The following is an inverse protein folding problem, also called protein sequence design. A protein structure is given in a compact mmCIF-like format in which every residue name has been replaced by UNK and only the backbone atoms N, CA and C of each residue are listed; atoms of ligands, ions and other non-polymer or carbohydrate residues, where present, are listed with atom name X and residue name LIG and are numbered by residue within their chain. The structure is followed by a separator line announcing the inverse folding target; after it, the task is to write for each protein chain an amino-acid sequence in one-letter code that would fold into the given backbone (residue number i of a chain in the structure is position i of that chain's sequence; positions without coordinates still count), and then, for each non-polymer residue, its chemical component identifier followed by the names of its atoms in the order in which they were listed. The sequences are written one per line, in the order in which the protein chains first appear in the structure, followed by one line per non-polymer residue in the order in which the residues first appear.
data_IF_989968926360
#
_entry.id   IF_989968926360
#
_cell.length_a   1.000
_cell.length_b   1.000
_cell.length_c   1.000
_cell.angle_alpha   90.00
_cell.angle_beta   90.00
_cell.angle_gamma   90.00
#
_symmetry.space_group_name_H-M   'P 1'
#
loop_
_entity.id
_entity.type
_entity.pdbx_description
1 polymer ?
#
# COMPACT_ATOMS: atom_id res chain seq x y z
N UNK A 1 -20.52 1.16 -13.93
CA UNK A 1 -19.70 2.17 -12.35
C UNK A 1 -18.73 1.23 -12.26
N UNK A 2 -17.53 2.11 -11.68
CA UNK A 2 -16.20 0.81 -11.67
C UNK A 2 -15.47 1.41 -10.15
N UNK A 3 -15.46 0.40 -9.59
CA UNK A 3 -14.38 0.28 -8.24
C UNK A 3 -12.94 0.64 -8.95
N UNK A 4 -12.27 1.80 -8.15
CA UNK A 4 -10.92 2.16 -8.88
C UNK A 4 -10.15 2.96 -7.83
N UNK A 5 -9.16 2.42 -7.67
CA UNK A 5 -8.19 3.05 -6.32
C UNK A 5 -6.62 3.50 -7.21
N UNK A 6 -6.18 3.96 -6.25
CA UNK A 6 -4.87 4.69 -7.06
C UNK A 6 -3.84 5.31 -5.87
N UNK A 7 -2.80 4.52 -5.37
CA UNK A 7 -1.39 4.96 -4.56
C UNK A 7 -1.30 6.57 -4.68
N UNK A 8 -2.00 7.65 -3.88
CA UNK A 8 -1.25 8.54 -4.11
C UNK A 8 0.27 8.89 -3.86
N UNK A 9 0.54 8.12 -2.96
CA UNK A 9 2.06 8.31 -2.13
C UNK A 9 2.55 7.31 -1.26
N UNK A 10 3.53 7.40 -0.91
CA UNK A 10 3.86 6.44 0.18
C UNK A 10 5.29 7.08 1.10
N UNK A 11 4.99 7.19 2.36
CA UNK A 11 6.26 7.28 3.06
C UNK A 11 6.81 6.61 3.90
N UNK A 12 7.81 6.40 3.57
CA UNK A 12 8.81 5.76 4.03
C UNK A 12 9.43 5.88 5.51
N UNK A 13 10.05 5.81 6.37
CA UNK A 13 10.55 5.97 7.72
C UNK A 13 11.22 4.53 8.39
N UNK A 14 12.57 5.34 8.66
CA UNK A 14 13.28 4.16 9.64
C UNK A 14 12.41 4.26 10.92
N UNK A 15 11.85 2.36 11.39
CA UNK A 15 11.35 2.24 12.93
C UNK A 15 12.49 2.60 14.07
N UNK A 16 12.00 3.82 15.01
CA UNK A 16 12.65 4.08 15.75
C UNK A 16 12.96 2.89 16.83
N UNK A 17 12.29 1.87 16.94
CA UNK A 17 12.07 0.70 17.77
C UNK A 17 12.74 -0.30 17.05
N UNK A 18 12.96 -0.75 15.72
CA UNK A 18 13.57 -1.70 15.00
C UNK A 18 14.60 -1.78 14.18
N UNK A 19 15.95 -1.78 14.26
CA UNK A 19 16.81 -1.90 13.77
C UNK A 19 16.34 -2.49 12.43
N UNK A 20 16.56 -1.99 10.96
CA UNK A 20 16.17 -2.65 10.02
C UNK A 20 14.75 -2.69 9.30
N UNK A 21 13.47 -2.09 10.25
CA UNK A 21 12.61 -1.77 10.16
C UNK A 21 12.26 -0.40 9.51
N UNK A 22 11.02 -0.69 8.55
CA UNK A 22 10.57 0.89 7.70
C UNK A 22 9.01 0.82 8.11
N UNK A 23 8.79 2.02 9.05
CA UNK A 23 7.34 2.28 9.11
C UNK A 23 6.50 3.40 7.95
N UNK A 24 6.19 2.09 6.90
CA UNK A 24 5.86 2.42 5.98
C UNK A 24 4.04 3.16 6.47
N UNK A 25 3.44 4.53 5.09
CA UNK A 25 2.27 5.12 5.41
C UNK A 25 1.89 4.89 3.63
N UNK A 26 0.75 4.28 3.28
CA UNK A 26 1.00 4.46 2.09
C UNK A 26 -1.21 5.06 1.86
N UNK A 27 -0.81 6.13 1.70
CA UNK A 27 -1.71 6.80 0.92
C UNK A 27 -2.93 6.67 -0.33
N UNK A 28 -4.20 6.62 0.05
CA UNK A 28 -4.90 5.55 -1.38
C UNK A 28 -6.30 6.74 -1.48
N UNK A 29 -6.46 6.58 -2.60
CA UNK A 29 -7.38 7.64 -2.78
C UNK A 29 -8.57 6.91 -3.55
N UNK A 30 -10.14 7.08 -3.42
CA UNK A 30 -10.61 6.02 -4.23
C UNK A 30 -10.99 7.33 -5.48
N UNK A 31 -10.79 6.42 -6.86
CA UNK A 31 -10.73 7.57 -8.18
C UNK A 31 -11.99 7.28 -8.83
N UNK A 32 -12.78 5.70 -8.00
CA UNK A 32 -14.05 5.28 -9.25
C UNK A 32 -15.06 6.46 -8.41
N UNK A 33 -16.35 5.29 -9.08
CA UNK A 33 -18.23 6.01 -8.93
C UNK A 33 -18.47 5.39 -7.65
N UNK A 34 -18.09 4.13 -7.15
CA UNK A 34 -18.41 3.63 -6.56
C UNK A 34 -17.58 3.19 -5.08
N UNK A 35 -18.05 3.09 -3.74
CA UNK A 35 -17.43 2.61 -2.76
C UNK A 35 -16.08 1.66 -2.73
N UNK A 36 -15.04 1.52 -2.77
CA UNK A 36 -14.35 1.05 -2.77
C UNK A 36 -13.78 0.18 -1.62
N UNK A 37 -13.87 -1.05 -1.56
CA UNK A 37 -13.46 -1.52 -0.38
C UNK A 37 -12.05 -2.58 -0.56
N UNK A 38 -11.37 -1.51 0.20
CA UNK A 38 -9.65 -2.32 0.43
C UNK A 38 -9.18 -3.38 1.05
N UNK A 39 -9.21 -4.97 0.91
CA UNK A 39 -8.41 -5.51 1.44
C UNK A 39 -7.45 -6.38 1.58
N UNK A 40 -6.76 -5.51 1.38
CA UNK A 40 -5.15 -6.25 1.23
C UNK A 40 -3.98 -4.96 0.83
N UNK A 41 -3.08 -5.15 1.40
CA UNK A 41 -1.77 -4.79 1.08
C UNK A 41 -0.68 -5.32 0.78
N UNK A 42 0.35 -5.61 0.23
CA UNK A 42 1.52 -5.85 -0.26
C UNK A 42 2.68 -5.02 -0.21
N UNK A 43 4.26 -5.26 0.81
CA UNK A 43 5.19 -4.79 -0.43
C UNK A 43 6.12 -6.05 -0.51
N UNK A 44 6.40 -5.58 -2.02
CA UNK A 44 6.99 -6.63 -2.60
C UNK A 44 8.32 -6.42 -3.71
N UNK A 45 9.48 -7.50 -3.92
CA UNK A 45 10.57 -6.64 -4.85
C UNK A 45 10.12 -7.03 -6.37
N UNK A 46 11.21 -6.61 -7.19
CA UNK A 46 11.12 -6.76 -8.41
C UNK A 46 11.10 -8.44 -8.87
N UNK A 47 11.15 -9.34 -7.81
CA UNK A 47 11.26 -10.97 -8.07
C UNK A 47 9.65 -11.51 -7.67
N UNK A 48 8.78 -10.78 -6.97
CA UNK A 48 7.65 -10.93 -6.60
C UNK A 48 7.43 -11.67 -4.91
N UNK A 49 8.56 -11.14 -4.30
CA UNK A 49 8.87 -11.98 -3.01
C UNK A 49 8.53 -11.03 -2.08
N UNK A 50 7.47 -11.41 -1.21
CA UNK A 50 6.46 -10.27 -0.34
C UNK A 50 7.45 -10.31 1.09
N UNK A 51 7.60 -9.17 1.55
CA UNK A 51 8.15 -8.87 2.46
C UNK A 51 7.33 -8.59 3.77
N UNK A 52 6.37 -7.43 3.71
CA UNK A 52 4.92 -7.25 4.51
C UNK A 52 3.58 -7.74 3.51
N UNK A 53 3.04 -8.32 4.54
CA UNK A 53 1.61 -8.04 3.54
C UNK A 53 0.50 -7.62 4.62
N UNK A 54 -0.49 -7.17 4.88
CA UNK A 54 -1.82 -7.51 5.71
C UNK A 54 -3.23 -7.49 4.71
N UNK A 55 -3.77 -8.05 5.51
CA UNK A 55 -5.52 -7.83 5.26
C UNK A 55 -6.10 -6.68 5.97
N UNK A 56 -7.10 -6.22 5.45
CA UNK A 56 -7.54 -4.84 5.63
C UNK A 56 -8.81 -4.88 5.49
N UNK A 57 -10.03 -4.23 5.96
CA UNK A 57 -11.24 -3.86 5.74
C UNK A 57 -11.42 -2.39 5.95
N UNK A 58 -10.82 -1.48 5.13
CA UNK A 58 -10.24 0.01 4.42
C UNK A 58 -11.50 0.01 3.75
N UNK A 59 -12.73 1.09 3.91
CA UNK A 59 -13.62 1.10 3.04
C UNK A 59 -13.70 3.15 2.50
N UNK A 60 -13.42 2.99 1.25
CA UNK A 60 -13.27 4.81 1.31
C UNK A 60 -14.39 5.33 -0.63
N UNK A 61 -15.14 5.97 -0.05
CA UNK A 61 -16.27 6.78 -0.45
C UNK A 61 -15.59 7.29 -2.04
N UNK A 62 -16.28 7.64 -3.32
CA UNK A 62 -15.98 8.08 -4.38
C UNK A 62 -14.91 9.72 -3.94
N UNK A 63 -13.80 9.67 -4.31
CA UNK A 63 -13.24 10.87 -3.71
C UNK A 63 -12.31 11.32 -3.11
N UNK A 64 -12.45 9.89 -2.01
CA UNK A 64 -12.16 10.12 -0.25
C UNK A 64 -10.62 9.27 -0.46
N UNK A 65 -9.87 10.15 0.24
CA UNK A 65 -8.11 9.81 0.27
C UNK A 65 -8.28 8.78 2.37
N UNK A 66 -8.04 7.92 1.60
CA UNK A 66 -7.65 6.78 3.28
C UNK A 66 -5.92 6.65 3.63
N UNK A 67 -5.40 6.28 4.55
CA UNK A 67 -3.83 5.47 4.98
C UNK A 67 -3.91 3.98 5.46
N UNK A 68 -2.74 3.77 4.92
CA UNK A 68 -2.69 2.15 5.73
C UNK A 68 -1.41 2.43 6.24
N UNK A 69 -0.85 2.18 7.71
CA UNK A 69 0.57 2.30 8.29
C UNK A 69 0.64 0.84 8.42
N UNK A 70 1.62 0.13 7.83
CA UNK A 70 2.76 -0.91 7.83
C UNK A 70 4.00 -0.75 8.63
N UNK A 71 4.38 -1.79 9.17
CA UNK A 71 6.08 -2.19 9.56
C UNK A 71 6.42 -3.19 8.91
N UNK A 72 7.70 -3.05 8.02
CA UNK A 72 8.28 -3.80 6.94
C UNK A 72 10.05 -4.11 6.99
N UNK A 73 10.27 -4.99 7.13
CA UNK A 73 12.28 -5.79 7.31
C UNK A 73 12.50 -4.95 5.86
N UNK A 74 13.13 -4.80 5.16
CA UNK A 74 13.49 -3.51 3.82
C UNK A 74 14.93 -3.14 4.26
N UNK A 75 15.74 -3.47 2.94
CA UNK A 75 16.75 -3.69 2.80
C UNK A 75 17.46 -1.78 2.13
N UNK A 76 17.74 -1.01 2.76
CA UNK A 76 18.62 0.39 2.08
C UNK A 76 18.97 0.32 0.34
N UNK A 77 18.66 1.27 0.09
CA UNK A 77 19.25 1.17 -1.05
C UNK A 77 18.37 0.02 -1.99
N UNK A 78 17.11 -0.53 -2.06
CA UNK A 78 16.76 -1.36 -2.59
C UNK A 78 15.32 -0.91 -3.55
N UNK A 79 14.73 -1.72 -4.57
CA UNK A 79 13.67 -1.13 -4.89
C UNK A 79 12.61 -2.14 -4.36
N UNK A 80 11.42 -1.41 -3.93
CA UNK A 80 10.35 -2.29 -3.73
C UNK A 80 8.83 -1.78 -4.22
N UNK A 81 7.98 -2.56 -4.29
CA UNK A 81 6.33 -2.28 -4.95
C UNK A 81 5.72 -2.36 -3.67
N UNK A 82 4.68 -1.53 -3.48
CA UNK A 82 3.72 -0.98 -2.67
C UNK A 82 2.69 -1.70 -3.93
N UNK A 83 2.07 -2.73 -3.59
CA UNK A 83 0.59 -3.19 -3.90
C UNK A 83 -0.67 -3.07 -2.95
N UNK A 84 -1.57 -2.31 -3.29
CA UNK A 84 -2.71 -2.47 -2.30
C UNK A 84 -3.83 -2.93 -3.98
N UNK A 85 -4.83 -3.83 -3.12
CA UNK A 85 -5.63 -4.32 -3.93
C UNK A 85 -6.88 -4.16 -3.07
N UNK A 86 -7.94 -4.22 -3.68
CA UNK A 86 -9.80 -3.78 -3.64
C UNK A 86 -10.68 -5.41 -3.70
N UNK A 87 -11.41 -5.85 -2.92
CA UNK A 87 -12.23 -7.09 -3.30
C UNK A 87 -12.89 -7.94 -4.42
N UNK A 88 -13.12 -6.69 -5.47
CA UNK A 88 -13.43 -6.62 -6.13
C UNK A 88 -12.00 -7.09 -7.32
N UNK A 89 -11.20 -7.25 -6.95
CA UNK A 89 -9.94 -7.39 -7.85
C UNK A 89 -8.75 -6.48 -8.20
N UNK A 90 -9.28 -5.47 -8.02
CA UNK A 90 -8.69 -4.05 -8.78
C UNK A 90 -7.55 -3.69 -7.96
N UNK A 91 -6.70 -3.30 -8.65
CA UNK A 91 -5.67 -3.40 -7.79
C UNK A 91 -4.71 -1.55 -8.01
N UNK A 92 -3.78 -1.69 -7.60
CA UNK A 92 -3.18 0.09 -7.37
C UNK A 92 -1.71 -0.36 -7.33
N UNK A 93 -0.55 -0.29 -8.12
CA UNK A 93 0.99 -0.67 -7.51
C UNK A 93 1.87 0.91 -7.79
N UNK A 94 2.40 1.02 -6.50
CA UNK A 94 3.30 2.08 -6.40
C UNK A 94 4.60 1.49 -6.02
N UNK A 95 6.04 2.10 -6.89
CA UNK A 95 7.25 2.12 -6.99
C UNK A 95 7.71 2.93 -5.74
N UNK A 96 8.50 2.39 -4.67
CA UNK A 96 9.30 2.65 -3.74
C UNK A 96 10.90 2.82 -3.65
N UNK A 97 11.65 3.26 -3.28
CA UNK A 97 13.13 3.16 -3.33
C UNK A 97 13.33 3.37 -1.73
N UNK A 98 14.27 2.51 -0.99
CA UNK A 98 13.97 2.58 0.56
C UNK A 98 15.71 3.11 1.02
#
# INVERSE_FOLDING_TARGET
MAEIIRIEGVSAKPSEKKPGTYSLKVYIKNVGEENAEINSIYVLNIYGNVFCAEVLNLTLSPGDVGYISLECELEKMSQYFVKVSTRKGYESLYSISI
#
